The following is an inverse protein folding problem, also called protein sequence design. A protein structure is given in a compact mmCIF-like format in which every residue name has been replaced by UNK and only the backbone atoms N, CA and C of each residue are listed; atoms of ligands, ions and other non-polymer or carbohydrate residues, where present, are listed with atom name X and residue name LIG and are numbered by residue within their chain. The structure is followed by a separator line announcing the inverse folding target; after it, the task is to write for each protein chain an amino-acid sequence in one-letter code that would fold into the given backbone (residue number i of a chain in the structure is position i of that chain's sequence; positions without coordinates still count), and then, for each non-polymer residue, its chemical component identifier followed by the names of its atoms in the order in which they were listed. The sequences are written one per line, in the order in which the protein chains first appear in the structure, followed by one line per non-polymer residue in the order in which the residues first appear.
data_IF_228718536797
#
_entry.id   IF_228718536797
#
_cell.length_a   1.000
_cell.length_b   1.000
_cell.length_c   1.000
_cell.angle_alpha   90.00
_cell.angle_beta   90.00
_cell.angle_gamma   90.00
#
_symmetry.space_group_name_H-M   'P 1'
#
loop_
_entity.id
_entity.type
_entity.pdbx_description
1 polymer ?
#
# COMPACT_ATOMS: atom_id res chain seq x y z
N UNK A 1 -3.05 15.33 16.22
CA UNK A 1 -2.14 13.92 16.41
C UNK A 1 -3.58 13.05 16.75
N UNK A 2 -3.75 11.50 16.51
CA UNK A 2 -4.48 10.49 16.21
C UNK A 2 -5.46 10.67 16.90
N UNK A 3 -5.32 11.27 18.27
CA UNK A 3 -5.95 11.36 19.38
C UNK A 3 -7.20 12.18 18.89
N UNK A 4 -6.85 13.14 18.14
CA UNK A 4 -7.28 14.65 17.99
C UNK A 4 -8.55 14.21 17.37
N UNK A 5 -8.34 13.44 16.52
CA UNK A 5 -8.89 12.71 15.61
C UNK A 5 -10.24 11.37 15.93
N UNK A 6 -9.92 11.70 17.41
CA UNK A 6 -10.91 10.19 17.93
C UNK A 6 -10.63 8.66 17.97
N UNK A 7 -9.26 8.76 17.24
CA UNK A 7 -8.54 7.45 17.17
C UNK A 7 -8.14 6.67 18.20
N UNK A 8 -7.98 5.84 18.98
CA UNK A 8 -7.26 4.84 20.29
C UNK A 8 -6.21 4.52 19.17
N UNK A 9 -5.16 4.94 19.53
CA UNK A 9 -3.85 4.35 19.35
C UNK A 9 -3.05 3.71 20.74
N UNK A 10 -2.35 2.27 20.29
CA UNK A 10 -1.76 1.41 21.60
C UNK A 10 0.32 1.96 20.84
N UNK A 11 0.81 2.27 21.54
CA UNK A 11 2.04 2.72 21.27
C UNK A 11 2.97 1.31 21.49
N UNK A 12 3.53 1.14 20.30
CA UNK A 12 4.36 -0.81 20.63
C UNK A 12 5.77 0.08 20.63
N UNK A 13 6.03 1.05 21.06
CA UNK A 13 7.68 1.58 20.73
C UNK A 13 8.85 1.12 21.76
N UNK A 14 7.84 0.03 22.67
CA UNK A 14 8.93 -0.91 23.67
C UNK A 14 8.56 -2.07 23.40
N UNK A 15 7.25 -2.36 22.61
CA UNK A 15 7.15 -4.26 22.44
C UNK A 15 7.99 -4.86 21.61
N UNK A 16 9.31 -5.81 22.53
CA UNK A 16 10.19 -6.43 21.80
C UNK A 16 9.63 -7.38 20.86
N UNK A 17 8.42 -7.61 21.16
CA UNK A 17 7.27 -9.33 20.15
C UNK A 17 7.36 -8.98 18.90
N UNK A 18 6.88 -7.00 19.09
CA UNK A 18 5.70 -6.53 17.94
C UNK A 18 7.45 -6.00 17.07
N UNK A 19 8.24 -5.64 17.36
CA UNK A 19 9.34 -5.26 16.78
C UNK A 19 9.51 -6.04 15.95
N UNK A 20 10.14 -7.54 16.49
CA UNK A 20 10.78 -8.68 15.87
C UNK A 20 9.95 -9.90 15.10
N UNK A 21 8.77 -9.96 15.33
CA UNK A 21 8.19 -10.51 14.88
C UNK A 21 6.43 -10.14 14.30
N UNK A 22 5.45 -9.36 15.17
CA UNK A 22 4.35 -8.40 14.62
C UNK A 22 4.63 -7.68 13.33
N UNK A 23 5.68 -6.97 13.33
CA UNK A 23 5.63 -6.29 11.61
C UNK A 23 6.03 -7.19 10.69
N UNK A 24 6.46 -8.12 10.97
CA UNK A 24 6.79 -9.01 9.16
C UNK A 24 5.60 -9.96 9.67
N UNK A 25 4.45 -10.18 10.42
CA UNK A 25 3.38 -10.75 10.34
C UNK A 25 1.93 -10.44 9.91
N UNK A 26 1.85 -8.91 9.83
CA UNK A 26 1.40 -7.71 9.32
C UNK A 26 0.87 -8.39 8.03
N UNK A 27 -0.97 -8.70 7.88
CA UNK A 27 -0.98 -8.78 6.71
C UNK A 27 -1.94 -10.30 6.77
N UNK A 28 -2.18 -11.44 6.06
CA UNK A 28 -3.15 -12.35 5.83
C UNK A 28 -3.68 -12.71 4.54
N UNK A 29 -4.51 -13.41 4.66
CA UNK A 29 -5.60 -13.71 3.89
C UNK A 29 -7.28 -12.65 4.28
N UNK A 30 -7.75 -12.52 3.43
CA UNK A 30 -8.99 -11.72 2.93
C UNK A 30 -9.81 -12.83 4.40
N UNK A 31 -11.23 -12.64 4.59
CA UNK A 31 -12.48 -13.08 5.64
C UNK A 31 -13.14 -13.40 4.44
N UNK A 32 -13.21 -13.01 3.27
CA UNK A 32 -14.05 -13.98 2.04
C UNK A 32 -13.01 -13.42 0.87
N UNK A 33 -13.47 -14.15 -0.07
CA UNK A 33 -13.26 -13.99 -1.81
C UNK A 33 -13.27 -12.54 -2.38
N UNK A 34 -12.05 -12.40 -2.21
CA UNK A 34 -11.93 -10.73 -3.21
C UNK A 34 -11.59 -10.66 -4.66
N UNK A 35 -12.22 -9.97 -5.58
CA UNK A 35 -11.55 -10.17 -6.59
C UNK A 35 -10.59 -9.09 -7.06
N UNK A 36 -9.23 -9.30 -6.50
CA UNK A 36 -8.31 -8.25 -6.54
C UNK A 36 -7.36 -8.48 -7.59
N UNK A 37 -6.69 -7.20 -8.09
CA UNK A 37 -5.55 -7.87 -8.92
C UNK A 37 -3.98 -6.79 -7.84
N UNK A 38 -2.95 -7.86 -7.89
CA UNK A 38 -1.62 -7.26 -7.36
C UNK A 38 -0.62 -6.68 -8.27
N UNK A 39 -0.33 -5.20 -7.52
CA UNK A 39 0.30 -4.29 -8.19
C UNK A 39 1.99 -4.41 -7.73
N UNK A 40 3.18 -4.43 -7.85
CA UNK A 40 4.35 -4.19 -7.49
C UNK A 40 4.84 -2.64 -7.88
N UNK A 41 5.06 -1.73 -6.91
CA UNK A 41 5.43 -0.39 -7.29
C UNK A 41 6.85 -0.28 -7.01
N UNK A 42 7.63 0.65 -7.75
CA UNK A 42 9.00 1.47 -7.27
C UNK A 42 9.24 2.96 -7.26
N UNK A 43 9.07 3.55 -6.04
CA UNK A 43 9.37 5.14 -6.62
C UNK A 43 10.49 5.87 -5.37
N UNK A 44 11.28 6.71 -6.19
CA UNK A 44 12.44 6.96 -5.51
C UNK A 44 11.90 7.97 -4.14
N UNK A 45 12.41 7.40 -2.93
CA UNK A 45 12.38 7.49 -1.39
C UNK A 45 12.60 9.53 -1.61
N UNK A 46 11.19 9.78 -1.20
CA UNK A 46 11.77 11.12 -0.62
C UNK A 46 10.29 11.37 0.49
N UNK A 47 10.64 12.70 0.99
CA UNK A 47 9.42 13.27 1.90
C UNK A 47 8.16 13.42 1.13
N UNK A 48 7.40 12.75 1.82
CA UNK A 48 5.98 12.71 0.93
C UNK A 48 5.75 11.75 0.04
N UNK A 49 6.61 11.13 -1.05
CA UNK A 49 6.76 10.33 -1.74
C UNK A 49 5.19 9.59 -1.81
N UNK A 50 4.90 8.94 -0.12
CA UNK A 50 3.70 8.05 -0.41
C UNK A 50 2.41 8.99 -0.54
N UNK A 51 2.38 9.52 0.19
CA UNK A 51 1.36 10.37 0.37
C UNK A 51 1.00 11.36 -0.92
N UNK A 52 2.38 11.23 -2.13
CA UNK A 52 2.14 11.90 -3.42
C UNK A 52 1.54 10.31 -4.31
N UNK A 53 1.84 9.07 -3.95
CA UNK A 53 1.89 7.96 -4.45
C UNK A 53 -0.45 7.80 -4.11
N UNK A 54 -0.37 8.19 -3.04
CA UNK A 54 -1.77 7.77 -2.61
C UNK A 54 -2.88 8.90 -2.96
N UNK A 55 -2.57 10.51 -3.34
CA UNK A 55 -3.04 11.95 -3.89
C UNK A 55 -3.15 11.29 -5.10
N UNK A 56 -2.00 10.79 -5.92
CA UNK A 56 -2.09 10.23 -7.73
C UNK A 56 -3.49 9.18 -7.88
N UNK A 57 -3.38 8.34 -6.99
CA UNK A 57 -4.16 7.12 -7.14
C UNK A 57 -5.42 7.30 -6.88
N UNK A 58 -5.75 8.62 -5.90
CA UNK A 58 -6.85 9.48 -5.17
C UNK A 58 -8.58 8.35 -4.76
N UNK A 59 -8.86 8.49 -4.86
CA UNK A 59 -10.27 7.44 -4.09
C UNK A 59 -11.22 6.82 -5.07
N UNK A 60 -10.72 6.55 -6.05
CA UNK A 60 -11.60 5.76 -7.54
C UNK A 60 -11.62 4.34 -7.17
N UNK A 61 -10.35 4.10 -6.58
CA UNK A 61 -10.29 2.17 -6.29
C UNK A 61 -10.14 1.79 -4.61
N UNK A 62 -10.45 0.63 -4.33
CA UNK A 62 -10.34 0.28 -3.21
C UNK A 62 -9.16 -0.78 -2.83
N UNK A 63 -8.49 -0.46 -2.22
CA UNK A 63 -7.22 -0.77 -1.90
C UNK A 63 -7.61 -1.96 -0.66
N UNK A 64 -7.72 -3.42 -1.00
CA UNK A 64 -7.46 -4.37 -0.59
C UNK A 64 -6.49 -4.81 0.48
N UNK A 65 -5.46 -4.57 0.03
CA UNK A 65 -3.62 -4.98 0.42
C UNK A 65 -3.25 -3.60 0.40
N UNK A 66 -2.59 -2.92 1.29
CA UNK A 66 -1.41 -1.90 1.37
C UNK A 66 0.05 -2.84 2.22
N UNK A 67 0.94 -3.36 1.43
CA UNK A 67 2.17 -3.23 2.07
C UNK A 67 3.49 -2.46 1.79
N UNK A 68 3.53 -0.93 2.48
CA UNK A 68 5.07 -0.89 2.07
C UNK A 68 6.47 -0.82 2.99
N UNK A 69 7.66 -1.01 1.99
CA UNK A 69 8.77 -1.32 3.11
C UNK A 69 10.02 -0.10 2.22
N UNK A 70 10.32 1.14 2.86
CA UNK A 70 11.00 1.28 2.84
C UNK A 70 12.65 0.30 3.10
N UNK A 71 13.24 0.06 1.41
CA UNK A 71 14.23 -0.54 1.60
C UNK A 71 15.11 0.54 1.85
N UNK A 72 16.34 0.65 2.86
CA UNK A 72 17.91 1.50 3.20
C UNK A 72 18.15 1.78 1.97
N UNK A 73 17.87 1.85 0.69
CA UNK A 73 18.20 2.45 -0.38
C UNK A 73 17.49 3.71 -0.91
N UNK A 74 17.99 4.37 -1.91
CA UNK A 74 17.34 5.48 -2.31
C UNK A 74 15.77 5.67 -2.65
N UNK A 75 15.30 4.03 -2.88
CA UNK A 75 13.74 3.67 -3.72
C UNK A 75 12.94 2.85 -2.06
N UNK A 76 11.62 3.27 -2.26
CA UNK A 76 10.80 2.74 -1.37
C UNK A 76 10.33 1.74 -2.84
N UNK A 77 9.34 0.64 -2.01
CA UNK A 77 8.61 -1.02 -2.52
C UNK A 77 7.36 -0.48 -1.94
N UNK A 78 6.40 -0.56 -3.12
CA UNK A 78 4.76 -0.63 -2.23
C UNK A 78 4.34 -1.97 -3.20
N UNK A 79 3.66 -2.87 -2.54
CA UNK A 79 2.92 -4.26 -2.95
C UNK A 79 1.07 -3.77 -2.43
N UNK A 80 0.85 -3.39 -3.61
CA UNK A 80 -0.57 -2.95 -3.25
C UNK A 80 -1.49 -3.68 -4.14
N UNK A 81 -2.96 -3.96 -3.53
CA UNK A 81 -3.85 -4.83 -4.37
C UNK A 81 -4.99 -4.19 -4.32
N UNK A 82 -5.75 -3.79 -5.49
CA UNK A 82 -6.88 -3.08 -5.68
C UNK A 82 -7.82 -4.42 -6.43
N UNK A 83 -9.18 -4.00 -5.47
CA UNK A 83 -10.33 -4.52 -5.88
C UNK A 83 -11.19 -3.77 -7.23
N UNK A 84 -10.97 -4.60 -8.24
CA UNK A 84 -10.99 -4.42 -9.27
C UNK A 84 -12.47 -5.22 -10.13
N UNK A 85 -13.20 -4.47 -10.82
CA UNK A 85 -14.46 -4.92 -11.85
C UNK A 85 -13.41 -5.93 -12.82
N UNK A 86 -14.53 -6.50 -13.46
CA UNK A 86 -14.27 -7.34 -14.85
C UNK A 86 -13.84 -6.39 -16.14
N UNK A 87 -14.34 -5.20 -15.94
CA UNK A 87 -13.44 -4.27 -17.14
C UNK A 87 -13.45 -2.75 -16.41
N UNK A 88 -12.09 -2.28 -16.23
CA UNK A 88 -11.36 -1.40 -15.40
C UNK A 88 -10.31 -0.63 -16.79
N UNK A 89 -11.04 0.17 -17.72
CA UNK A 89 -9.69 0.84 -18.52
C UNK A 89 -8.93 1.92 -18.19
N UNK A 90 -9.35 2.64 -17.45
CA UNK A 90 -8.90 4.09 -16.56
C UNK A 90 -7.79 3.93 -15.33
N UNK A 91 -8.19 2.36 -14.76
CA UNK A 91 -6.93 2.17 -14.16
C UNK A 91 -5.73 2.19 -14.65
N UNK A 92 -5.35 1.66 -15.85
CA UNK A 92 -3.88 1.13 -16.60
C UNK A 92 -3.92 2.64 -16.87
N UNK A 93 -4.50 3.20 -17.13
CA UNK A 93 -4.50 4.46 -17.91
C UNK A 93 -3.55 5.71 -16.80
N UNK A 94 -4.91 5.79 -15.30
CA UNK A 94 -4.03 6.18 -13.76
C UNK A 94 -2.68 5.41 -13.79
N UNK A 95 -2.57 4.52 -13.37
CA UNK A 95 -1.49 4.13 -13.26
C UNK A 95 -0.10 4.39 -13.84
N UNK A 96 -0.12 4.63 -15.26
CA UNK A 96 0.45 5.08 -16.44
C UNK A 96 0.94 6.54 -16.26
N UNK A 97 0.14 7.34 -14.93
CA UNK A 97 0.28 8.99 -15.27
C UNK A 97 0.86 8.95 -13.87
N UNK A 98 0.62 8.12 -12.72
CA UNK A 98 1.70 7.64 -11.59
C UNK A 98 3.59 8.31 -11.82
N UNK A 99 3.57 7.68 -13.48
CA UNK A 99 5.18 8.05 -13.47
C UNK A 99 5.90 7.14 -12.81
N UNK A 100 5.33 6.14 -12.36
CA UNK A 100 6.25 4.77 -11.57
C UNK A 100 6.73 3.61 -11.84
N UNK A 101 7.57 2.78 -12.10
CA UNK A 101 7.47 1.53 -12.45
C UNK A 101 6.53 1.29 -11.76
N UNK A 102 5.72 0.70 -12.29
CA UNK A 102 4.63 -0.85 -11.82
C UNK A 102 4.81 -2.06 -12.66
N UNK A 103 4.58 -2.96 -11.70
CA UNK A 103 4.37 -4.02 -12.89
C UNK A 103 2.92 -5.30 -12.09
N UNK A 104 2.19 -5.84 -12.37
CA UNK A 104 1.58 -6.59 -12.32
C UNK A 104 1.73 -7.72 -11.98
N UNK A 105 1.52 -8.14 -10.72
CA UNK A 105 1.77 -9.50 -10.31
C UNK A 105 0.53 -10.74 -9.83
N UNK A 106 -0.40 -10.25 -10.56
CA UNK A 106 -1.22 -11.05 -10.61
C UNK A 106 -0.90 -12.36 -11.52
N UNK A 107 -1.41 -13.22 -10.98
CA UNK A 107 -1.11 -14.89 -11.60
C UNK A 107 -2.43 -15.76 -12.09
#
# INVERSE_FOLDING_TARGET
MLNDGGYSVVDLSDDEMAKLHVRYMVGGRPSHPLQERLYSFEFPESPGALLRFLNTLGTHWNISLFHYRSHGTDYGRVLAAFELGDHEPDFETRLNELGYDCHDETQ
#
